data_IF_357319748803
#
_entry.id   IF_357319748803
#
_cell.length_a   1.000
_cell.length_b   1.000
_cell.length_c   1.000
_cell.angle_alpha   90.00
_cell.angle_beta   90.00
_cell.angle_gamma   90.00
#
_symmetry.space_group_name_H-M   'P 1'
#
loop_
_entity.id
_entity.type
_entity.pdbx_description
1 polymer ?
#
# COMPACT_ATOMS: atom_id res chain seq x y z
N UNK A 1 -14.31 -2.36 -4.98
CA UNK A 1 -13.85 -2.83 -4.72
C UNK A 1 -12.93 -1.20 -3.85
N UNK A 2 -13.43 -0.22 -3.02
CA UNK A 2 -13.57 0.83 -2.56
C UNK A 2 -13.67 0.52 -0.84
N UNK A 3 -14.59 -0.48 -0.50
CA UNK A 3 -14.76 -1.29 0.45
C UNK A 3 -13.72 -2.18 1.52
N UNK A 4 -13.85 -2.17 2.62
CA UNK A 4 -13.14 -3.16 3.54
C UNK A 4 -13.14 -4.83 3.19
N UNK A 5 -11.89 -5.17 2.54
CA UNK A 5 -11.75 -6.73 2.00
C UNK A 5 -12.16 -7.24 3.31
N UNK A 6 -12.92 -8.41 2.68
CA UNK A 6 -13.68 -9.40 4.07
C UNK A 6 -12.80 -10.25 4.33
N UNK A 7 -11.84 -10.25 4.42
CA UNK A 7 -10.35 -11.37 3.92
C UNK A 7 -9.22 -11.44 3.86
N UNK A 8 -8.09 -12.01 4.69
CA UNK A 8 -6.97 -11.68 4.47
C UNK A 8 -6.94 -11.38 2.59
N UNK A 9 -7.48 -12.76 2.40
CA UNK A 9 -7.06 -12.51 0.73
C UNK A 9 -8.21 -11.55 -0.06
N UNK A 10 -7.72 -10.50 -1.03
CA UNK A 10 -8.51 -9.40 -1.45
C UNK A 10 -9.32 -10.27 -2.63
N UNK A 11 -10.30 -10.14 -3.30
CA UNK A 11 -11.38 -10.86 -4.72
C UNK A 11 -10.73 -10.18 -5.62
N UNK A 12 -11.22 -8.56 -5.24
CA UNK A 12 -10.92 -7.51 -5.92
C UNK A 12 -9.94 -6.48 -6.18
N UNK A 13 -10.01 -5.49 -7.03
CA UNK A 13 -9.58 -4.51 -7.32
C UNK A 13 -9.57 -3.54 -7.66
N UNK A 14 -9.41 -2.63 -7.53
CA UNK A 14 -9.78 -1.14 -8.89
C UNK A 14 -8.77 -0.43 -8.94
N UNK A 15 -7.83 -0.95 -9.12
CA UNK A 15 -6.37 -0.07 -9.52
C UNK A 15 -6.37 -0.13 -10.76
N UNK A 16 -6.44 -1.80 -11.04
CA UNK A 16 -5.71 -2.32 -12.12
C UNK A 16 -7.22 -1.62 -13.36
N UNK A 17 -8.29 -1.55 -13.54
CA UNK A 17 -9.23 -1.19 -14.13
C UNK A 17 -9.91 -0.35 -13.92
N UNK A 18 -9.74 0.82 -12.82
CA UNK A 18 -10.81 2.25 -12.30
C UNK A 18 -12.33 1.81 -11.74
N UNK A 19 -12.66 0.18 -11.66
CA UNK A 19 -13.73 -0.53 -11.55
C UNK A 19 -13.92 -1.50 -10.39
N UNK A 20 -14.80 -2.03 -9.91
CA UNK A 20 -14.50 -3.36 -9.16
C UNK A 20 -14.16 -4.31 -9.40
N UNK A 21 -13.43 -4.81 -10.50
CA UNK A 21 -13.08 -5.76 -11.17
C UNK A 21 -12.96 -7.28 -10.31
N UNK A 22 -12.60 -8.43 -10.23
CA UNK A 22 -11.94 -9.21 -9.83
C UNK A 22 -11.12 -9.67 -9.95
N UNK A 23 -9.95 -9.78 -9.30
CA UNK A 23 -8.43 -9.83 -9.56
C UNK A 23 -8.07 -11.10 -10.44
N UNK A 24 -8.72 -12.07 -10.99
CA UNK A 24 -8.84 -12.65 -11.80
C UNK A 24 -8.97 -12.59 -12.90
N UNK A 25 -9.76 -11.76 -13.16
CA UNK A 25 -9.93 -10.48 -14.55
C UNK A 25 -9.53 -9.55 -14.64
N UNK A 26 -8.10 -9.13 -13.92
CA UNK A 26 -7.51 -7.70 -14.17
C UNK A 26 -6.29 -8.55 -15.22
N UNK A 27 -5.96 -7.85 -16.35
CA UNK A 27 -5.28 -8.25 -17.50
C UNK A 27 -3.71 -7.84 -16.67
N UNK A 28 -3.23 -7.93 -15.47
CA UNK A 28 -2.01 -6.89 -15.41
C UNK A 28 -2.19 -7.92 -13.71
N UNK A 29 -0.66 -8.17 -13.83
CA UNK A 29 -0.22 -8.87 -12.60
C UNK A 29 -0.24 -7.73 -11.38
N UNK A 30 -1.25 -8.59 -10.68
CA UNK A 30 -1.64 -7.39 -8.90
C UNK A 30 -1.15 -8.02 -8.15
N UNK A 31 -0.61 -7.96 -6.99
CA UNK A 31 -0.76 -8.53 -5.74
C UNK A 31 -1.52 -7.12 -4.53
N UNK A 32 -2.70 -7.58 -3.90
CA UNK A 32 -3.18 -6.71 -2.69
C UNK A 32 -2.67 -7.56 -1.30
N UNK A 33 -2.11 -6.47 -0.36
CA UNK A 33 -2.02 -6.44 1.30
C UNK A 33 -2.76 -6.16 1.53
N UNK A 34 -3.92 -6.95 2.76
CA UNK A 34 -4.66 -6.31 3.19
C UNK A 34 -4.84 -6.00 4.62
N UNK A 35 -5.51 -5.13 5.04
CA UNK A 35 -5.66 -4.38 6.28
C UNK A 35 -5.64 -5.80 7.44
N UNK A 36 -6.09 -6.91 7.24
CA UNK A 36 -6.10 -8.12 8.02
C UNK A 36 -4.52 -8.66 8.50
N UNK A 37 -3.79 -8.64 6.68
CA UNK A 37 -3.00 -9.30 6.77
C UNK A 37 -1.65 -8.41 7.45
N UNK A 38 -1.85 -6.86 7.06
CA UNK A 38 -1.28 -6.07 7.89
C UNK A 38 -1.56 -6.28 9.29
N UNK A 39 -2.51 -5.95 10.02
CA UNK A 39 -2.56 -6.17 11.19
C UNK A 39 -1.73 -7.82 11.86
N UNK A 40 -1.71 -8.98 11.50
CA UNK A 40 -1.16 -10.01 11.58
C UNK A 40 0.35 -10.02 12.07
N UNK A 41 0.57 -9.05 10.61
CA UNK A 41 2.42 -8.81 10.45
C UNK A 41 3.08 -7.87 11.21
N UNK A 42 2.11 -6.71 11.83
CA UNK A 42 2.28 -5.72 12.34
C UNK A 42 3.92 -4.70 11.86
N UNK A 43 3.57 -3.98 10.33
CA UNK A 43 4.73 -3.77 9.59
C UNK A 43 4.66 -2.08 10.61
N UNK A 44 6.12 -1.63 10.49
CA UNK A 44 6.66 -0.42 10.76
C UNK A 44 6.64 0.73 10.21
N UNK A 45 5.78 0.18 8.48
CA UNK A 45 6.24 0.98 7.23
C UNK A 45 5.27 -0.13 5.90
N UNK A 46 4.65 0.70 5.48
CA UNK A 46 4.34 0.61 4.10
C UNK A 46 5.44 -0.61 3.13
N UNK A 47 6.75 0.05 3.16
CA UNK A 47 7.61 -0.98 2.12
C UNK A 47 7.24 -2.43 3.08
N UNK A 48 7.27 -2.41 4.80
CA UNK A 48 7.98 -3.54 5.43
C UNK A 48 6.66 -4.36 5.24
N UNK A 49 5.40 -3.91 4.98
CA UNK A 49 3.76 -4.81 4.63
C UNK A 49 4.45 -5.74 3.08
N UNK A 50 4.80 -4.49 2.21
CA UNK A 50 5.11 -5.15 0.95
C UNK A 50 6.40 -6.26 0.55
N UNK A 51 6.89 -6.24 2.07
CA UNK A 51 8.56 -7.02 1.85
C UNK A 51 8.35 -8.88 1.53
N UNK A 52 7.35 -8.92 1.73
CA UNK A 52 6.52 -10.76 1.19
C UNK A 52 6.11 -11.13 -0.04
N UNK A 53 5.86 -9.78 -0.86
CA UNK A 53 5.09 -9.26 -2.22
C UNK A 53 5.97 -9.52 -3.33
N UNK A 54 5.54 -10.87 -4.22
CA UNK A 54 6.52 -11.33 -5.50
C UNK A 54 7.09 -10.04 -6.15
N UNK A 55 8.58 -9.98 -6.80
CA UNK A 55 8.95 -9.18 -7.53
C UNK A 55 8.80 -7.64 -6.57
N UNK A 56 8.85 -7.38 -5.57
CA UNK A 56 8.98 -6.31 -4.79
C UNK A 56 10.55 -6.63 -4.03
N UNK A 57 11.32 -5.04 -4.07
CA UNK A 57 12.36 -5.45 -3.35
C UNK A 57 11.91 -4.00 -2.36
N UNK A 58 12.07 -4.42 -0.86
CA UNK A 58 12.23 -3.13 0.06
C UNK A 58 13.63 -2.82 0.60
N UNK A 59 14.34 -3.33 0.35
CA UNK A 59 15.72 -3.46 1.15
C UNK A 59 16.95 -2.20 0.73
N UNK A 60 16.38 -1.34 -0.04
CA UNK A 60 17.39 -0.22 -1.38
C UNK A 60 17.83 0.55 -0.27
N UNK A 61 17.56 1.10 0.61
CA UNK A 61 18.21 1.71 1.68
C UNK A 61 18.07 1.72 3.12
N UNK A 62 18.59 0.06 3.16
CA UNK A 62 18.64 -0.25 4.41
C UNK A 62 17.59 -0.58 5.40
N UNK A 63 17.63 -0.54 6.65
CA UNK A 63 16.75 -0.93 8.26
C UNK A 63 15.96 0.80 8.22
N UNK A 64 16.62 1.99 7.34
CA UNK A 64 16.01 3.13 7.38
C UNK A 64 14.78 3.17 6.80
N UNK A 65 13.73 3.81 8.04
CA UNK A 65 12.02 3.97 7.41
C UNK A 65 11.80 5.11 7.56
N UNK A 66 12.92 6.04 7.06
CA UNK A 66 12.85 7.49 6.81
C UNK A 66 12.11 7.62 5.00
N UNK A 67 11.69 6.15 4.47
CA UNK A 67 11.48 6.33 2.77
C UNK A 67 11.31 5.00 2.47
N UNK A 68 10.13 5.21 2.28
CA UNK A 68 9.46 3.86 1.49
C UNK A 68 9.52 3.52 0.02
N UNK A 69 10.80 3.33 0.02
CA UNK A 69 10.83 3.40 -1.21
C UNK A 69 11.15 1.68 -1.65
N UNK A 70 10.63 1.21 -2.94
CA UNK A 70 10.12 0.14 -3.58
C UNK A 70 11.21 0.08 -4.70
N UNK A 71 11.32 -1.24 -5.22
CA UNK A 71 12.04 -1.26 -6.70
C UNK A 71 10.76 -2.55 -6.80
N UNK A 72 10.00 -2.52 -7.62
CA UNK A 72 9.45 -3.04 -8.62
C UNK A 72 9.85 -3.92 -9.87
N UNK A 73 10.01 -4.86 -9.99
CA UNK A 73 10.51 -5.91 -11.17
C UNK A 73 11.89 -4.86 -11.70
N UNK A 74 12.94 -4.68 -10.41
CA UNK A 74 13.89 -4.48 -10.77
C UNK A 74 14.14 -2.73 -11.20
N UNK A 75 13.16 -2.18 -11.59
CA UNK A 75 12.94 -0.96 -11.53
C UNK A 75 12.48 0.16 -10.06
N UNK A 76 13.49 0.68 -9.67
CA UNK A 76 13.39 1.92 -8.81
C UNK A 76 11.98 3.14 -9.02
N UNK A 77 11.24 2.53 -8.24
CA UNK A 77 10.72 4.38 -8.22
C UNK A 77 11.12 5.31 -7.18
N UNK A 78 12.02 5.76 -7.91
CA UNK A 78 13.68 7.18 -7.18
C UNK A 78 12.77 8.20 -7.94
N UNK A 79 13.00 9.51 -7.31
CA UNK A 79 13.21 10.83 -7.44
C UNK A 79 11.04 10.90 -7.97
N UNK A 80 11.35 11.64 -9.33
CA UNK A 80 10.37 12.18 -10.42
C UNK A 80 9.41 10.82 -10.75
N UNK A 81 10.05 9.92 -10.70
CA UNK A 81 9.39 8.39 -11.27
C UNK A 81 8.60 8.02 -10.27
N UNK A 82 8.70 8.69 -9.04
CA UNK A 82 7.68 7.67 -7.98
C UNK A 82 6.81 7.03 -8.30
N UNK A 83 6.26 5.91 -7.85
CA UNK A 83 4.86 5.53 -8.52
C UNK A 83 4.23 4.89 -7.34
N UNK A 84 4.18 5.41 -6.66
CA UNK A 84 3.50 5.64 -5.18
C UNK A 84 2.29 6.50 -5.42
N UNK A 85 0.91 5.99 -5.17
CA UNK A 85 -0.40 6.45 -5.29
C UNK A 85 -1.09 5.89 -3.97
N UNK A 86 -1.84 7.48 -3.70
CA UNK A 86 -3.05 7.49 -2.49
C UNK A 86 -4.12 7.28 -2.65
N UNK A 87 -5.47 6.48 -2.76
CA UNK A 87 -6.48 6.44 -3.07
C UNK A 87 -6.61 6.59 -4.90
N UNK A 88 -5.49 6.50 -5.72
CA UNK A 88 -5.57 6.12 -7.28
C UNK A 88 -4.91 7.75 -7.44
N UNK A 89 -4.67 8.79 -6.08
CA UNK A 89 -3.90 10.00 -6.67
C UNK A 89 -2.56 9.75 -6.69
N UNK A 90 -1.82 10.07 -7.69
CA UNK A 90 -0.36 10.22 -7.51
C UNK A 90 0.55 10.71 -6.35
N UNK A 91 1.31 10.38 -5.36
CA UNK A 91 2.34 11.00 -4.71
C UNK A 91 2.95 11.86 -4.59
N UNK A 92 3.40 13.19 -4.42
CA UNK A 92 4.45 13.73 -5.25
C UNK A 92 5.27 14.01 -3.95
N UNK A 93 6.69 13.32 -4.57
CA UNK A 93 8.02 13.31 -3.58
C UNK A 93 9.03 13.55 -4.17
N UNK A 94 10.44 13.54 -4.24
CA UNK A 94 10.82 13.36 -4.29
C UNK A 94 12.70 12.61 -3.71
N UNK A 95 13.65 12.27 -3.73
CA UNK A 95 14.89 11.43 -3.91
C UNK A 95 14.92 11.68 -1.51
N UNK A 96 14.59 12.81 -1.42
CA UNK A 96 14.78 12.98 -0.08
C UNK A 96 13.23 13.34 0.51
N UNK A 97 12.11 13.78 -0.18
CA UNK A 97 11.18 13.61 0.88
C UNK A 97 10.27 12.92 0.14
N UNK A 98 9.93 12.19 0.61
CA UNK A 98 8.84 10.90 0.55
C UNK A 98 7.63 10.91 1.48
N UNK A 99 6.29 10.75 1.20
CA UNK A 99 4.90 10.59 2.02
C UNK A 99 5.21 9.34 2.62
N UNK A 100 5.79 9.65 4.23
CA UNK A 100 5.35 7.75 4.79
C UNK A 100 4.00 8.01 4.86
N UNK A 101 3.13 6.92 5.15
CA UNK A 101 1.63 6.50 4.84
C UNK A 101 2.55 5.33 6.75
N UNK A 102 1.34 5.79 7.38
CA UNK A 102 1.10 4.85 8.21
C UNK A 102 0.43 3.72 8.14
N UNK A 103 0.90 2.40 8.38
CA UNK A 103 -0.06 0.87 7.55
C UNK A 103 -1.58 0.94 8.41
N UNK A 104 -1.58 1.41 9.72
CA UNK A 104 -2.76 1.28 10.13
C UNK A 104 -4.23 1.89 9.35
N UNK A 105 -3.28 3.18 8.78
CA UNK A 105 -4.52 4.26 8.50
C UNK A 105 -5.11 3.70 6.76
N UNK A 106 -4.43 2.17 6.70
CA UNK A 106 -4.30 1.83 5.00
C UNK A 106 -5.66 0.89 5.43
N UNK A 107 -6.56 0.93 4.45
CA UNK A 107 -7.92 -0.71 4.52
C UNK A 107 -6.42 -1.93 3.32
N UNK A 108 -6.12 -1.20 2.39
CA UNK A 108 -4.85 -2.50 1.62
C UNK A 108 -3.92 -1.58 0.99
N UNK A 109 -2.87 -1.85 0.72
CA UNK A 109 -2.12 -1.81 -0.23
C UNK A 109 -2.01 -2.75 -1.64
N UNK A 110 -2.28 -2.45 -3.05
CA UNK A 110 -1.99 -2.85 -4.31
C UNK A 110 -0.81 -2.50 -5.10
N UNK A 111 -0.49 -3.52 -5.12
CA UNK A 111 0.80 -3.22 -6.40
C UNK A 111 0.37 -4.00 -7.58
N UNK A 112 0.62 -3.15 -8.66
CA UNK A 112 0.35 -3.10 -10.14
C UNK A 112 1.51 -3.27 -10.77
N UNK A 113 2.11 -4.59 -11.42
CA UNK A 113 3.42 -4.86 -11.91
C UNK A 113 3.20 -4.62 -13.80
N UNK A 114 4.45 -4.21 -13.98
CA UNK A 114 4.57 -3.62 -15.45
C UNK A 114 3.58 -2.47 -16.30
N UNK A 115 3.97 -2.04 -17.18
CA UNK A 115 3.47 -0.33 -17.60
C UNK A 115 2.09 -0.36 -17.08
N UNK A 116 1.57 0.42 -16.44
CA UNK A 116 0.54 1.44 -15.79
C UNK A 116 0.44 2.51 -16.52
N UNK A 117 0.76 3.29 -17.75
CA UNK A 117 0.95 4.27 -18.28
C UNK A 117 -0.19 4.85 -18.41
N UNK A 118 -1.34 3.94 -19.25
CA UNK A 118 -2.57 4.11 -20.01
C UNK A 118 -3.46 4.50 -19.25
N UNK A 119 -3.33 4.28 -17.58
CA UNK A 119 -4.28 4.48 -16.53
C UNK A 119 -3.98 5.50 -15.66
N UNK A 120 -2.76 5.65 -15.14
CA UNK A 120 -1.94 6.87 -14.66
C UNK A 120 -1.11 7.62 -14.70
N UNK A 121 -1.15 7.52 -16.54
CA UNK A 121 -0.04 8.90 -17.11
C UNK A 121 1.54 8.12 -16.92
N UNK A 122 2.20 9.35 -17.02
CA UNK A 122 4.18 8.51 -16.68
C UNK A 122 4.35 8.20 -15.39
N UNK A 123 4.70 6.34 -15.58
CA UNK A 123 4.82 5.91 -14.42
C UNK A 123 6.08 5.21 -15.12
N UNK A 124 7.03 4.00 -13.88
CA UNK A 124 7.81 3.52 -13.85
C UNK A 124 7.41 2.02 -14.79
N UNK A 125 7.92 1.50 -15.63
CA UNK A 125 7.74 0.80 -16.09
C UNK A 125 7.11 -0.60 -15.67
N UNK A 126 7.93 -0.75 -14.21
CA UNK A 126 7.97 -1.82 -13.05
C UNK A 126 6.97 -1.94 -12.54
N UNK A 127 5.71 -1.06 -12.43
CA UNK A 127 4.72 -0.90 -11.98
C UNK A 127 4.56 0.17 -11.47
N UNK A 128 3.52 -0.04 -10.30
CA UNK A 128 2.80 0.93 -9.42
C UNK A 128 2.14 0.39 -8.07
N UNK A 129 2.47 1.43 -6.89
CA UNK A 129 2.02 0.64 -5.54
C UNK A 129 0.79 1.72 -5.31
N UNK A 130 -0.34 1.34 -5.23
CA UNK A 130 -1.80 2.00 -4.74
C UNK A 130 -2.21 1.68 -3.54
N UNK A 131 -1.68 2.89 -2.44
CA UNK A 131 -2.16 2.57 -1.46
C UNK A 131 -3.46 3.39 -0.58
N UNK A 132 -4.28 2.29 -0.41
CA UNK A 132 -5.82 2.34 0.05
C UNK A 132 -6.30 2.96 1.12
N UNK A 133 -6.48 4.33 1.35
CA UNK A 133 -6.89 4.61 2.64
C UNK A 133 -8.16 4.12 3.38
N UNK A 134 -8.59 3.77 4.75
CA UNK A 134 -9.52 3.20 5.46
C UNK A 134 -11.13 4.10 4.76
N UNK A 135 -12.31 3.39 4.86
CA UNK A 135 -13.06 4.31 4.52
C UNK A 135 -14.42 4.09 5.55
N UNK A 136 -15.46 5.00 5.71
CA UNK A 136 -16.30 4.61 6.38
C UNK A 136 -16.86 3.54 6.12
N UNK A 137 -17.35 2.64 7.03
CA UNK A 137 -18.33 1.08 7.28
C UNK A 137 -19.39 1.53 7.41
N UNK A 138 -20.43 1.12 6.83
CA UNK A 138 -22.20 0.97 7.22
C UNK A 138 -22.17 0.23 8.66
N UNK A 139 -21.08 -0.74 9.48
CA UNK A 139 -21.52 -1.27 10.43
C UNK A 139 -20.54 -0.15 11.52
N UNK A 140 -21.34 0.20 12.63
CA UNK A 140 -20.38 0.74 13.93
C UNK A 140 -18.98 -0.09 13.69
N UNK A 141 -17.93 0.82 13.75
CA UNK A 141 -16.48 0.45 14.35
C UNK A 141 -16.39 1.30 15.48
N UNK A 142 -15.51 0.08 16.90
CA UNK A 142 -14.90 0.87 17.49
C UNK A 142 -13.52 0.05 17.81
N UNK A 143 -12.44 0.66 17.53
CA UNK A 143 -11.29 0.00 17.32
C UNK A 143 -10.17 0.97 18.23
N UNK A 144 -9.49 0.41 19.28
CA UNK A 144 -8.23 0.75 20.18
C UNK A 144 -6.75 0.07 20.07
N UNK A 145 -6.29 0.42 19.51
CA UNK A 145 -4.91 -0.07 19.40
C UNK A 145 -3.96 0.29 20.27
N UNK A 146 -2.82 -0.41 20.72
CA UNK A 146 -2.09 0.18 21.87
C UNK A 146 -1.21 -0.65 21.19
N UNK A 147 0.17 -0.30 20.09
CA UNK A 147 1.56 -1.20 19.85
C UNK A 147 2.71 -0.63 20.87
N UNK A 148 3.38 -1.32 21.68
CA UNK A 148 4.95 -0.80 21.96
C UNK A 148 5.80 -1.79 22.14
N UNK A 149 7.16 -1.70 21.68
CA UNK A 149 7.92 -2.70 21.24
C UNK A 149 9.30 -1.88 22.06
N UNK A 150 10.30 -2.16 21.09
CA UNK A 150 11.87 -1.84 21.78
C UNK A 150 12.20 -0.42 21.52
N UNK A 151 13.17 0.22 21.69
CA UNK A 151 13.80 1.03 21.24
C UNK A 151 12.88 2.59 22.06
N UNK A 152 11.74 2.24 22.83
CA UNK A 152 10.89 3.48 23.11
C UNK A 152 9.44 3.66 22.41
N UNK A 153 9.36 2.21 21.36
CA UNK A 153 8.15 2.38 20.50
C UNK A 153 6.85 2.33 21.74
N UNK A 154 6.25 3.54 21.14
CA UNK A 154 4.81 3.66 22.03
C UNK A 154 3.56 4.07 20.74
N UNK A 155 2.72 3.43 20.40
CA UNK A 155 2.00 4.03 19.48
C UNK A 155 0.50 3.47 19.52
N UNK A 156 -0.07 4.53 19.82
CA UNK A 156 -1.90 4.73 20.25
C UNK A 156 -2.66 4.90 18.69
N UNK A 157 -3.27 4.00 18.45
CA UNK A 157 -4.09 4.65 17.56
C UNK A 157 -5.85 4.68 17.57
N UNK A 158 -6.77 4.85 17.31
CA UNK A 158 -8.16 5.28 17.28
C UNK A 158 -8.91 5.04 16.20
N UNK A 159 -10.61 3.92 15.86
CA UNK A 159 -10.91 4.24 14.65
C UNK A 159 -11.87 3.96 15.19
N UNK A 160 -12.98 5.01 15.02
CA UNK A 160 -14.37 5.18 15.02
C UNK A 160 -15.44 5.82 14.18
N UNK A 161 -16.17 4.85 13.74
CA UNK A 161 -17.13 4.71 13.06
C UNK A 161 -18.56 4.51 12.99
N UNK A 162 -19.37 5.37 12.99
CA UNK A 162 -20.72 5.42 13.83
C UNK A 162 -21.47 6.34 12.76
#
# INVERSE_FOLDING_TARGET
AWGPAATIAARQSATGTKTDTPIQKVPQSSSVVTAEEMALHQPKSVKEALSYTPGVSVGTRGASNTYDHLIIRGFAAEGQSQNNYLNGLKLQGNFYNDAVIDPYMLERAEIMRGPVSVLYGKSSPGGLLNMVSKRPTTEPLKEVQFKAGTDSLFQTGFDFVG
#
